data_IF_181216984230
#
_entry.id   IF_181216984230
#
_cell.length_a   1.000
_cell.length_b   1.000
_cell.length_c   1.000
_cell.angle_alpha   90.00
_cell.angle_beta   90.00
_cell.angle_gamma   90.00
#
_symmetry.space_group_name_H-M   'P 1'
#
loop_
_entity.id
_entity.type
_entity.pdbx_description
1 polymer ?
#
# COMPACT_ATOMS: atom_id res chain seq x y z
N UNK A 1 -2.23 -6.91 -25.54
CA UNK A 1 -1.49 -5.32 -25.43
C UNK A 1 -0.24 -5.36 -24.90
N UNK A 2 0.99 -5.43 -25.23
CA UNK A 2 2.22 -5.55 -24.70
C UNK A 2 2.56 -5.05 -23.21
N UNK A 3 2.53 -5.64 -22.45
CA UNK A 3 2.97 -5.42 -20.53
C UNK A 3 4.15 -4.44 -20.86
N UNK A 4 4.26 -3.60 -20.84
CA UNK A 4 5.55 -3.07 -20.69
C UNK A 4 5.69 -3.06 -18.95
N UNK A 5 6.29 -4.15 -18.96
CA UNK A 5 6.79 -4.99 -17.53
C UNK A 5 8.03 -3.76 -17.16
N UNK A 6 7.59 -2.71 -16.48
CA UNK A 6 8.51 -2.25 -15.49
C UNK A 6 9.53 -2.65 -14.87
N UNK A 7 10.22 -3.96 -15.01
CA UNK A 7 11.88 -4.28 -14.09
C UNK A 7 12.03 -3.53 -13.15
N UNK A 8 12.52 -2.16 -13.91
CA UNK A 8 12.72 -0.96 -13.04
C UNK A 8 12.57 -0.75 -11.74
N UNK A 9 12.87 -1.12 -10.65
CA UNK A 9 13.07 -1.48 -9.25
C UNK A 9 12.55 0.57 -8.87
N UNK A 10 11.60 0.83 -8.54
CA UNK A 10 11.27 2.36 -7.89
C UNK A 10 11.87 2.77 -7.65
N UNK A 11 12.90 4.38 -8.07
CA UNK A 11 13.73 4.83 -7.49
C UNK A 11 12.95 5.21 -5.98
N UNK A 12 13.46 4.97 -5.13
CA UNK A 12 13.02 5.53 -3.39
C UNK A 12 13.99 6.80 -3.75
N UNK A 13 14.44 7.20 -3.98
CA UNK A 13 14.94 8.26 -3.89
C UNK A 13 15.04 9.25 -5.25
N UNK A 14 14.53 10.00 -5.69
CA UNK A 14 14.47 11.05 -6.94
C UNK A 14 15.51 12.28 -6.84
N UNK A 15 16.23 11.97 -7.44
CA UNK A 15 17.45 13.12 -7.74
C UNK A 15 17.08 14.44 -8.84
N UNK A 16 16.33 14.23 -9.76
CA UNK A 16 16.24 15.06 -10.64
C UNK A 16 14.37 14.93 -11.08
N UNK A 17 13.60 15.25 -10.95
CA UNK A 17 11.86 15.23 -10.96
C UNK A 17 11.44 15.76 -12.07
N UNK A 18 12.48 16.50 -13.07
CA UNK A 18 12.10 17.21 -14.09
C UNK A 18 12.35 16.20 -15.21
N UNK A 19 13.44 15.42 -14.95
CA UNK A 19 13.70 13.82 -15.86
C UNK A 19 13.03 12.90 -15.19
N UNK A 20 12.54 12.95 -14.40
CA UNK A 20 11.60 11.77 -13.82
C UNK A 20 10.28 11.65 -14.50
N UNK A 21 9.73 12.86 -14.78
CA UNK A 21 8.67 13.27 -15.09
C UNK A 21 8.41 13.69 -16.64
N UNK A 22 9.25 14.22 -17.08
CA UNK A 22 9.90 13.39 -18.52
C UNK A 22 9.68 11.71 -19.27
N UNK A 23 9.89 11.11 -18.62
CA UNK A 23 10.26 9.99 -18.60
C UNK A 23 8.75 8.20 -18.63
N UNK A 24 8.00 9.34 -17.75
CA UNK A 24 6.58 8.56 -17.23
C UNK A 24 5.43 8.82 -18.08
N UNK A 25 5.58 7.28 -18.34
CA UNK A 25 4.47 6.91 -19.01
C UNK A 25 3.15 6.12 -18.61
N UNK A 26 2.36 6.97 -18.21
CA UNK A 26 0.96 6.72 -17.42
C UNK A 26 0.55 5.43 -17.60
N UNK A 27 0.24 4.49 -17.12
CA UNK A 27 -0.32 2.98 -17.53
C UNK A 27 -1.52 4.13 -17.08
N UNK A 28 -2.26 4.68 -16.81
CA UNK A 28 -4.29 4.92 -16.27
C UNK A 28 -4.31 6.50 -16.81
N UNK A 29 -4.02 6.84 -17.80
CA UNK A 29 -4.32 8.19 -18.21
C UNK A 29 -5.50 8.61 -17.94
N UNK A 30 -5.95 9.50 -17.35
CA UNK A 30 -7.23 10.79 -17.17
C UNK A 30 -7.61 9.98 -16.09
N UNK A 31 -7.05 8.77 -15.13
CA UNK A 31 -7.55 8.53 -14.00
C UNK A 31 -7.00 8.93 -12.78
N UNK A 32 -5.11 9.00 -13.03
CA UNK A 32 -4.48 9.36 -12.00
C UNK A 32 -3.12 9.79 -12.48
N UNK A 33 -1.90 10.45 -12.09
CA UNK A 33 -1.24 10.94 -12.82
C UNK A 33 -0.15 10.62 -11.06
N UNK A 34 1.30 9.77 -11.51
CA UNK A 34 2.21 10.43 -10.55
C UNK A 34 3.38 11.54 -10.41
N UNK A 35 2.89 12.74 -9.57
CA UNK A 35 3.60 13.92 -9.47
C UNK A 35 4.87 13.25 -8.27
N UNK A 36 6.05 13.68 -9.23
CA UNK A 36 7.31 12.91 -8.80
C UNK A 36 8.19 14.37 -8.36
N UNK A 37 8.77 14.17 -6.90
CA UNK A 37 9.48 14.86 -5.92
C UNK A 37 10.52 14.69 -5.55
N UNK A 38 11.51 15.39 -6.03
CA UNK A 38 13.10 14.91 -5.22
C UNK A 38 12.84 14.99 -3.94
N UNK A 39 13.78 14.14 -3.40
CA UNK A 39 13.82 13.46 -2.26
C UNK A 39 13.81 11.61 -2.39
N UNK A 40 14.07 11.75 -0.93
CA UNK A 40 13.29 9.71 -0.55
C UNK A 40 11.85 10.13 -0.33
N UNK A 41 11.40 9.15 -0.57
CA UNK A 41 9.93 8.41 -0.85
C UNK A 41 8.62 9.66 -0.79
N UNK A 42 9.42 11.39 -1.60
CA UNK A 42 8.55 12.30 -1.68
C UNK A 42 7.28 12.26 -2.56
N UNK A 43 7.39 11.37 -3.76
CA UNK A 43 6.68 11.19 -4.86
C UNK A 43 5.09 10.93 -4.46
N UNK A 44 3.96 11.35 -5.00
CA UNK A 44 2.76 11.18 -4.60
C UNK A 44 1.81 10.69 -6.16
N UNK A 45 0.87 9.99 -5.70
CA UNK A 45 -0.11 10.13 -6.71
C UNK A 45 -1.50 10.87 -6.76
N UNK A 46 -1.76 11.63 -7.83
CA UNK A 46 -2.31 12.35 -7.54
C UNK A 46 -3.63 11.95 -8.71
N UNK A 47 -5.34 12.44 -8.02
CA UNK A 47 -5.96 12.22 -9.10
C UNK A 47 -6.58 12.77 -10.00
N UNK A 48 -6.40 12.88 -11.37
CA UNK A 48 -6.76 13.50 -12.34
C UNK A 48 -8.01 13.75 -12.70
N UNK A 49 -9.48 13.31 -11.89
CA UNK A 49 -10.60 13.32 -11.96
C UNK A 49 -11.08 13.38 -10.18
N UNK A 50 -12.33 13.90 -10.08
CA UNK A 50 -12.85 13.88 -8.64
C UNK A 50 -13.85 12.08 -8.91
N UNK A 51 -13.93 11.47 -7.75
CA UNK A 51 -14.29 10.38 -7.55
C UNK A 51 -15.62 10.00 -6.68
N UNK A 52 -16.58 9.58 -6.27
CA UNK A 52 -17.31 9.52 -6.18
C UNK A 52 -17.16 8.42 -4.68
N UNK A 53 -17.42 8.64 -3.50
CA UNK A 53 -17.31 7.48 -2.56
C UNK A 53 -18.28 6.15 -2.91
N UNK A 54 -16.94 5.24 -2.84
CA UNK A 54 -17.34 3.54 -3.71
C UNK A 54 -17.01 3.39 -4.77
N UNK A 55 -16.98 4.53 -5.56
CA UNK A 55 -16.38 4.72 -6.71
C UNK A 55 -14.72 2.96 -7.07
N UNK A 56 -15.05 2.65 -8.28
CA UNK A 56 -13.95 1.94 -8.06
C UNK A 56 -13.10 2.52 -9.50
N UNK A 57 -11.41 3.41 -8.54
CA UNK A 57 -10.74 3.53 -9.73
C UNK A 57 -10.03 2.75 -10.99
N UNK A 58 -9.72 1.47 -10.47
CA UNK A 58 -9.60 0.40 -11.27
C UNK A 58 -9.19 -0.88 -10.83
N UNK A 59 -9.48 -1.71 -11.94
CA UNK A 59 -8.70 -2.84 -11.50
C UNK A 59 -7.24 -2.97 -11.00
N UNK A 60 -7.31 -4.24 -9.92
CA UNK A 60 -5.70 -4.86 -10.00
C UNK A 60 -5.53 -5.45 -10.79
N UNK A 61 -4.82 -5.40 -11.95
CA UNK A 61 -4.00 -6.31 -13.14
C UNK A 61 -2.98 -6.09 -13.25
N UNK A 62 -2.04 -7.09 -14.15
CA UNK A 62 -0.83 -7.54 -14.07
C UNK A 62 0.26 -7.38 -12.92
N UNK A 63 -0.07 -7.73 -11.96
CA UNK A 63 0.66 -8.03 -10.75
C UNK A 63 1.40 -9.28 -10.71
N UNK A 64 2.91 -9.04 -10.50
CA UNK A 64 3.45 -10.15 -10.16
C UNK A 64 3.65 -10.73 -8.86
N UNK A 65 4.17 -12.04 -8.78
CA UNK A 65 4.49 -12.56 -6.88
C UNK A 65 5.92 -11.69 -6.73
N UNK A 66 5.95 -11.27 -5.51
CA UNK A 66 7.36 -10.85 -5.38
C UNK A 66 7.30 -10.66 -3.63
N UNK A 67 8.72 -10.94 -3.06
CA UNK A 67 9.09 -10.56 -2.00
C UNK A 67 8.76 -9.48 -1.45
N UNK A 68 8.40 -9.53 0.14
CA UNK A 68 7.44 -8.74 1.45
C UNK A 68 9.09 -7.07 1.38
N UNK A 69 8.30 -6.28 0.53
CA UNK A 69 8.97 -5.09 0.18
C UNK A 69 8.33 -4.00 0.37
N UNK A 70 8.81 -2.38 0.84
CA UNK A 70 8.13 -1.31 0.55
C UNK A 70 7.16 -0.94 -0.57
N UNK A 71 7.38 -1.88 -1.45
CA UNK A 71 6.52 -1.59 -2.95
C UNK A 71 5.32 -2.54 -3.42
N UNK A 72 5.67 -4.05 -2.27
CA UNK A 72 4.92 -5.21 -2.58
C UNK A 72 3.38 -4.76 -1.44
N UNK A 73 2.85 -5.56 -1.88
CA UNK A 73 1.31 -5.48 -1.31
C UNK A 73 1.45 -7.32 -1.16
N UNK A 74 0.54 -7.42 0.41
CA UNK A 74 0.24 -8.50 0.88
C UNK A 74 -1.02 -8.87 0.56
N UNK A 75 -0.78 -10.51 -0.24
CA UNK A 75 -2.39 -10.44 -0.43
C UNK A 75 -2.84 -12.03 -0.20
N UNK A 76 -2.27 -12.87 0.75
CA UNK A 76 -2.50 -14.02 1.62
C UNK A 76 -1.45 -14.19 2.70
N UNK A 77 -1.54 -14.81 3.71
CA UNK A 77 -0.48 -15.27 4.79
C UNK A 77 0.83 -14.98 4.67
N UNK A 78 0.93 -15.53 3.20
CA UNK A 78 2.35 -16.17 2.53
C UNK A 78 2.64 -14.83 1.74
N UNK A 79 1.97 -14.29 1.21
CA UNK A 79 1.92 -13.78 -0.29
C UNK A 79 1.34 -12.51 -0.67
N UNK A 80 2.84 -12.10 -1.57
CA UNK A 80 2.96 -10.89 -1.51
C UNK A 80 2.96 -10.53 -3.26
N UNK A 81 2.66 -9.16 -3.71
CA UNK A 81 2.85 -9.12 -5.35
C UNK A 81 3.35 -7.60 -5.43
N UNK A 82 3.42 -6.90 -6.20
CA UNK A 82 4.06 -6.01 -7.24
C UNK A 82 2.70 -5.48 -8.19
N UNK A 83 2.40 -4.36 -7.73
CA UNK A 83 1.37 -4.01 -8.74
C UNK A 83 1.90 -3.61 -10.31
N UNK A 84 3.14 -3.71 -10.41
CA UNK A 84 3.75 -3.23 -11.75
C UNK A 84 3.27 -1.70 -12.96
N UNK A 85 2.88 -1.09 -11.72
CA UNK A 85 2.10 0.25 -12.29
C UNK A 85 1.99 1.44 -11.73
N UNK A 86 1.98 2.48 -12.15
CA UNK A 86 1.71 3.60 -11.21
C UNK A 86 1.16 3.73 -10.15
N UNK A 87 0.11 2.50 -10.03
CA UNK A 87 -0.85 2.52 -8.82
C UNK A 87 0.28 1.70 -7.37
N UNK A 88 1.08 1.41 -7.95
CA UNK A 88 2.76 1.37 -6.11
C UNK A 88 2.73 2.44 -5.84
N UNK A 89 2.13 4.26 -6.20
CA UNK A 89 2.33 4.89 -5.65
C UNK A 89 0.97 5.02 -4.50
N UNK A 90 0.34 4.35 -4.93
CA UNK A 90 -0.88 4.62 -4.41
C UNK A 90 -1.22 4.75 -2.57
N UNK A 91 -1.55 5.59 -1.95
CA UNK A 91 -1.58 5.39 -0.39
C UNK A 91 -2.77 5.40 -0.10
N UNK A 92 -2.81 4.04 0.55
CA UNK A 92 -4.01 3.53 1.53
C UNK A 92 -3.82 3.67 3.10
N UNK A 93 -4.96 2.79 3.75
CA UNK A 93 -4.39 2.54 5.07
C UNK A 93 -3.99 1.02 5.12
N UNK A 94 -2.11 1.21 5.13
CA UNK A 94 -1.34 0.19 5.23
C UNK A 94 -2.01 -1.14 5.79
N UNK A 95 -2.63 -1.34 7.22
CA UNK A 95 -2.54 -2.24 7.76
C UNK A 95 -4.15 -2.74 7.41
N UNK A 96 -4.39 -2.34 6.50
CA UNK A 96 -5.72 -3.05 6.21
C UNK A 96 -5.47 -4.25 4.92
N UNK A 97 -4.21 -4.48 4.51
CA UNK A 97 -3.53 -5.14 4.08
C UNK A 97 -2.23 -6.00 4.13
N UNK A 98 -1.56 -5.03 4.87
CA UNK A 98 -0.19 -6.00 5.64
C UNK A 98 -0.39 -6.19 6.92
N UNK A 99 -0.25 -7.54 7.38
CA UNK A 99 -0.20 -7.69 8.47
C UNK A 99 1.15 -7.25 9.37
N UNK A 100 1.90 -7.20 8.91
CA UNK A 100 3.34 -6.63 9.94
C UNK A 100 4.37 -5.69 8.45
N UNK A 101 4.37 -4.33 8.42
CA UNK A 101 5.42 -3.99 7.64
C UNK A 101 6.80 -4.27 7.52
N UNK A 102 7.44 -4.33 6.52
CA UNK A 102 9.17 -4.73 6.08
C UNK A 102 10.17 -3.39 6.83
N UNK A 103 9.44 -2.28 6.59
CA UNK A 103 10.14 -1.33 7.05
C UNK A 103 8.91 -0.47 7.74
N UNK A 104 8.32 -0.19 8.92
CA UNK A 104 7.58 0.56 9.84
C UNK A 104 8.04 1.68 9.78
N UNK A 105 7.08 3.24 9.99
CA UNK A 105 7.12 4.31 9.65
C UNK A 105 6.23 5.21 10.50
N UNK A 106 6.86 6.26 10.92
CA UNK A 106 6.17 7.32 11.18
C UNK A 106 4.44 8.16 10.29
N UNK A 107 3.38 8.22 10.55
CA UNK A 107 2.36 8.43 9.72
C UNK A 107 2.21 9.60 9.71
N UNK A 108 2.23 10.31 8.14
CA UNK A 108 2.19 12.25 8.12
C UNK A 108 1.06 12.50 7.51
N UNK A 109 -0.01 11.47 7.89
CA UNK A 109 -1.53 11.83 7.12
C UNK A 109 -2.07 12.86 7.60
N UNK A 110 -2.29 13.09 8.92
CA UNK A 110 -2.44 14.31 9.38
C UNK A 110 -4.23 14.47 10.22
N UNK A 111 -4.60 13.04 9.97
CA UNK A 111 -5.84 12.34 10.06
C UNK A 111 -6.27 12.56 11.40
N UNK A 112 -7.07 12.78 12.35
CA UNK A 112 -7.91 12.90 13.74
C UNK A 112 -7.52 11.55 14.31
N UNK A 113 -7.47 10.54 13.78
CA UNK A 113 -8.43 8.93 13.86
C UNK A 113 -6.81 8.33 13.06
N UNK A 114 -5.67 8.95 13.01
CA UNK A 114 -4.38 8.15 12.59
C UNK A 114 -3.76 7.29 13.69
N UNK A 115 -3.38 6.36 13.55
CA UNK A 115 -2.38 5.24 14.55
C UNK A 115 -1.47 6.05 14.40
N UNK A 116 -1.05 6.68 14.26
CA UNK A 116 0.68 7.33 14.28
C UNK A 116 1.74 6.55 13.83
N UNK A 117 1.72 5.36 14.03
CA UNK A 117 3.27 4.33 13.43
C UNK A 117 2.14 3.42 12.84
N UNK A 118 2.66 3.72 11.25
CA UNK A 118 2.45 2.22 10.36
C UNK A 118 3.47 0.78 10.78
N UNK A 119 3.12 0.08 11.68
CA UNK A 119 3.62 -1.02 11.69
C UNK A 119 3.25 -2.32 10.75
N UNK A 120 2.01 -2.21 10.46
CA UNK A 120 1.16 -3.36 9.92
C UNK A 120 -0.21 -3.40 11.09
N UNK A 121 -1.23 -4.78 10.37
CA UNK A 121 -2.50 -4.75 11.64
C UNK A 121 -2.00 -5.90 12.66
N UNK A 122 -0.51 -6.37 12.60
CA UNK A 122 -0.60 -7.35 14.39
C UNK A 122 -0.46 -6.38 15.03
N UNK A 123 0.04 -4.88 15.05
CA UNK A 123 0.37 -4.16 16.05
C UNK A 123 -1.26 -3.57 16.34
N UNK A 124 -2.42 -3.52 15.45
CA UNK A 124 -3.79 -2.87 15.98
C UNK A 124 -4.70 -4.32 16.82
N UNK A 125 -5.63 -3.02 17.34
CA UNK A 125 -6.37 -3.97 17.90
C UNK A 125 -7.90 -3.89 16.87
N UNK A 126 -8.20 -4.73 17.01
CA UNK A 126 -10.15 -5.16 15.92
C UNK A 126 -10.53 -3.88 16.59
N UNK A 127 -10.88 -3.40 17.35
CA UNK A 127 -11.25 -2.08 17.57
C UNK A 127 -11.10 -0.85 16.80
N UNK A 128 -9.49 -0.59 16.32
CA UNK A 128 -9.13 0.49 16.03
C UNK A 128 -9.37 -0.05 13.98
N UNK A 129 -9.23 -1.55 13.51
CA UNK A 129 -9.04 -1.92 12.82
C UNK A 129 -10.57 -1.60 11.83
N UNK A 130 -11.80 -1.84 13.18
CA UNK A 130 -13.20 -1.90 12.58
C UNK A 130 -13.58 -0.69 11.41
N UNK A 131 -13.16 0.36 12.00
CA UNK A 131 -12.48 1.74 11.50
C UNK A 131 -12.73 1.58 9.66
N UNK A 132 -12.44 0.68 9.30
CA UNK A 132 -11.40 0.60 8.37
C UNK A 132 -12.17 -0.55 7.29
N UNK A 133 -11.85 -0.66 6.20
CA UNK A 133 -12.32 -2.24 5.09
C UNK A 133 -10.62 -3.20 5.76
N UNK A 134 -10.82 -4.04 5.71
CA UNK A 134 -9.87 -5.07 5.98
C UNK A 134 -9.81 -5.79 5.12
N UNK A 135 -8.79 -6.70 4.44
CA UNK A 135 -8.75 -7.48 3.45
C UNK A 135 -9.10 -9.47 4.33
N UNK A 136 -9.44 -9.87 3.78
CA UNK A 136 -10.18 -11.18 4.09
C UNK A 136 -8.77 -12.07 5.00
N UNK A 137 -7.58 -11.88 4.57
CA UNK A 137 -6.47 -12.91 5.00
C UNK A 137 -5.98 -12.33 6.37
N UNK A 138 -5.91 -10.59 6.45
CA UNK A 138 -5.59 -9.99 7.71
C UNK A 138 -6.97 -10.30 8.68
N UNK A 139 -7.89 -10.41 8.59
CA UNK A 139 -9.21 -10.74 9.29
C UNK A 139 -8.86 -11.94 10.04
N UNK A 140 -8.17 -13.48 9.34
CA UNK A 140 -7.84 -14.57 9.65
C UNK A 140 -6.45 -14.09 10.24
N UNK A 141 -5.96 -13.12 10.34
CA UNK A 141 -4.03 -13.71 11.01
C UNK A 141 -4.98 -12.89 12.15
N UNK A 142 -5.65 -11.95 11.90
CA UNK A 142 -6.00 -11.08 13.96
C UNK A 142 -6.75 -12.40 14.49
N UNK A 143 -7.40 -13.48 13.81
CA UNK A 143 -8.06 -14.35 14.54
C UNK A 143 -7.30 -15.50 14.94
N UNK A 144 -6.82 -15.73 14.27
CA UNK A 144 -4.93 -16.88 14.63
C UNK A 144 -4.08 -15.94 15.94
N UNK A 145 -3.68 -14.82 15.86
CA UNK A 145 -3.23 -14.21 16.60
C UNK A 145 -4.00 -13.71 18.57
N UNK A 146 -5.19 -13.28 18.03
CA UNK A 146 -5.84 -13.30 19.54
C UNK A 146 -6.83 -14.96 20.13
N UNK A 147 -6.55 -15.97 19.00
CA UNK A 147 -6.95 -16.94 19.75
C UNK A 147 -5.51 -17.03 20.54
N UNK A 148 -4.03 -17.14 19.60
CA UNK A 148 -3.21 -17.46 20.84
C UNK A 148 -3.11 -16.60 22.03
N UNK A 149 -3.35 -15.57 21.98
CA UNK A 149 -3.28 -14.88 23.12
C UNK A 149 -4.39 -15.31 24.57
N UNK A 150 -5.53 -15.77 23.85
CA UNK A 150 -5.97 -16.00 25.20
C UNK A 150 -5.67 -17.51 25.28
N UNK A 151 -5.39 -18.17 24.94
CA UNK A 151 -5.12 -19.47 25.21
C UNK A 151 -3.72 -19.34 26.48
N UNK A 152 -2.61 -18.11 25.91
CA UNK A 152 -1.34 -18.11 26.84
C UNK A 152 -1.70 -17.28 27.88
N UNK A 153 -3.16 -16.83 28.06
CA UNK A 153 -3.75 -15.76 29.84
C UNK A 153 -4.28 -16.51 30.49
N UNK A 154 -4.94 -17.83 30.01
CA UNK A 154 -6.07 -18.72 30.73
C UNK A 154 -4.77 -19.94 31.25
N UNK A 155 -4.04 -20.32 31.56
CA UNK A 155 -2.59 -20.92 31.95
C UNK A 155 -1.51 -19.89 33.01
#
# INVERSE_FOLDING_TARGET
>A
MPVISSTATKPTTITDAAAAKQAYLPTHPGLFEVVYTEGSYNSRLVASRSYSKGEVICKVEGTTPGPKKYTSVQVSKEGHIELNSDRDSLTFFYPSSEWEMDQPFPCWCGDDKCVKQIQGAKFLSKEVLSRYWVASHIKDLLDERDAVAKTSVSA
#
